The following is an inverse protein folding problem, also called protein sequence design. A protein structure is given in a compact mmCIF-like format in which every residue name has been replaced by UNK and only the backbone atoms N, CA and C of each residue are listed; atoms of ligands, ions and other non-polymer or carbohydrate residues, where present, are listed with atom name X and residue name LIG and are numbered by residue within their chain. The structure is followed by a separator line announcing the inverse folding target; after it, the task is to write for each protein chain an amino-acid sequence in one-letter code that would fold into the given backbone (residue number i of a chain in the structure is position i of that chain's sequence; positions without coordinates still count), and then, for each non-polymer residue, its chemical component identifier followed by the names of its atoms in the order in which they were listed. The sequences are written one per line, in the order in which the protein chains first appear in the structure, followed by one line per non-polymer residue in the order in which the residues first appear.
data_IF_819248315285
#
_entry.id   IF_819248315285
#
_cell.length_a   1.000
_cell.length_b   1.000
_cell.length_c   1.000
_cell.angle_alpha   90.00
_cell.angle_beta   90.00
_cell.angle_gamma   90.00
#
_symmetry.space_group_name_H-M   'P 1'
#
loop_
_entity.id
_entity.type
_entity.pdbx_description
1 polymer ?
#
# COMPACT_ATOMS: atom_id res chain seq x y z
N UNK A 1 -54.03 -53.76 -27.22
CA UNK A 1 -53.48 -52.32 -27.13
C UNK A 1 -51.96 -52.69 -26.34
N UNK A 2 -51.22 -53.08 -27.36
CA UNK A 2 -50.19 -52.22 -27.72
C UNK A 2 -48.51 -51.77 -27.21
N UNK A 3 -47.68 -52.81 -27.28
CA UNK A 3 -46.90 -52.65 -26.52
C UNK A 3 -45.87 -51.11 -27.06
N UNK A 4 -44.67 -50.87 -26.18
CA UNK A 4 -43.18 -49.90 -26.04
C UNK A 4 -42.88 -50.12 -25.03
N UNK A 5 -41.71 -51.05 -24.49
CA UNK A 5 -39.85 -50.78 -25.50
C UNK A 5 -39.93 -49.00 -25.13
N UNK A 6 -38.90 -49.28 -23.93
CA UNK A 6 -37.32 -49.29 -24.02
C UNK A 6 -36.56 -48.85 -22.71
N UNK A 7 -35.85 -50.44 -21.82
CA UNK A 7 -34.64 -50.18 -21.28
C UNK A 7 -33.62 -49.13 -21.20
N UNK A 8 -33.26 -48.33 -20.80
CA UNK A 8 -31.74 -47.24 -21.00
C UNK A 8 -30.92 -47.22 -19.98
N UNK A 9 -29.53 -47.14 -20.06
CA UNK A 9 -28.30 -47.19 -19.76
C UNK A 9 -27.97 -45.95 -19.05
N UNK A 10 -27.94 -45.54 -17.81
CA UNK A 10 -26.51 -44.83 -17.55
C UNK A 10 -26.46 -43.96 -17.28
N UNK A 11 -25.14 -43.45 -16.70
CA UNK A 11 -24.79 -41.82 -16.58
C UNK A 11 -24.70 -41.41 -15.28
N UNK A 12 -24.25 -41.21 -14.06
CA UNK A 12 -23.45 -40.08 -13.93
C UNK A 12 -24.08 -39.10 -13.05
N UNK A 13 -23.83 -38.69 -11.82
CA UNK A 13 -24.04 -37.29 -10.91
C UNK A 13 -23.08 -36.51 -11.62
N UNK A 14 -23.48 -35.39 -11.90
CA UNK A 14 -22.52 -33.96 -11.72
C UNK A 14 -23.84 -32.70 -11.41
N UNK A 15 -23.03 -33.03 -9.89
CA UNK A 15 -23.59 -31.81 -8.90
C UNK A 15 -22.40 -30.47 -9.61
N UNK A 16 -22.62 -29.57 -10.84
CA UNK A 16 -22.30 -28.79 -10.93
C UNK A 16 -21.71 -27.83 -9.78
N UNK A 17 -20.79 -27.76 -8.77
CA UNK A 17 -20.47 -26.62 -8.08
C UNK A 17 -20.09 -25.42 -9.02
N UNK A 18 -20.95 -24.45 -8.74
CA UNK A 18 -20.49 -23.42 -9.33
C UNK A 18 -19.28 -22.51 -8.38
N UNK A 19 -18.15 -22.75 -8.59
CA UNK A 19 -16.84 -22.34 -8.01
C UNK A 19 -17.18 -20.85 -8.59
N UNK A 20 -18.05 -19.86 -7.44
CA UNK A 20 -17.84 -18.52 -7.72
C UNK A 20 -15.84 -18.44 -7.29
N UNK A 21 -15.09 -18.37 -7.99
CA UNK A 21 -14.00 -17.63 -8.15
C UNK A 21 -14.33 -15.98 -7.85
N UNK A 22 -14.12 -15.59 -6.61
CA UNK A 22 -13.77 -14.42 -6.23
C UNK A 22 -12.69 -13.86 -6.82
N UNK A 23 -12.18 -13.63 -8.30
CA UNK A 23 -11.57 -12.79 -8.43
C UNK A 23 -11.66 -11.39 -7.61
N UNK A 24 -10.83 -11.12 -6.65
CA UNK A 24 -10.49 -10.17 -5.64
C UNK A 24 -9.62 -9.33 -6.77
N UNK A 25 -10.14 -8.26 -7.26
CA UNK A 25 -9.92 -7.31 -8.64
C UNK A 25 -9.06 -6.51 -7.06
N UNK A 26 -7.98 -7.06 -7.23
CA UNK A 26 -6.78 -5.79 -6.85
C UNK A 26 -6.90 -5.24 -7.12
N UNK A 27 -7.98 -3.57 -7.00
CA UNK A 27 -7.61 -2.25 -6.79
C UNK A 27 -6.74 -1.77 -7.31
N UNK A 28 -5.92 -1.83 -8.45
CA UNK A 28 -4.34 -1.40 -8.42
C UNK A 28 -4.48 0.14 -8.16
N UNK A 29 -4.02 0.60 -6.85
CA UNK A 29 -4.33 2.34 -7.39
C UNK A 29 -3.27 3.06 -7.59
N UNK A 30 -3.73 3.67 -9.16
CA UNK A 30 -2.75 3.69 -10.13
C UNK A 30 -2.50 5.10 -9.97
N UNK A 31 -2.93 5.91 -9.08
CA UNK A 31 -2.49 7.52 -8.53
C UNK A 31 -1.65 6.80 -7.00
N UNK A 32 -1.24 6.17 -6.79
CA UNK A 32 -0.74 5.92 -5.75
C UNK A 32 1.01 6.27 -5.66
N UNK A 33 1.69 6.26 -4.98
CA UNK A 33 2.73 6.69 -4.34
C UNK A 33 3.49 5.03 -4.81
N UNK A 34 4.85 5.31 -5.98
CA UNK A 34 5.59 3.95 -6.20
C UNK A 34 6.93 4.50 -4.89
N UNK A 35 7.09 4.91 -4.87
CA UNK A 35 8.42 5.47 -4.01
C UNK A 35 7.89 6.99 -3.04
N UNK A 36 8.42 7.00 -1.67
CA UNK A 36 8.73 7.73 -1.28
C UNK A 36 9.59 8.32 -0.51
N UNK A 37 10.26 9.54 -0.31
CA UNK A 37 11.54 10.53 0.36
C UNK A 37 10.72 10.59 1.30
N UNK A 38 11.67 10.39 2.59
CA UNK A 38 11.01 10.57 3.94
C UNK A 38 12.50 10.89 4.95
N UNK A 39 12.79 11.25 5.94
CA UNK A 39 13.48 11.75 6.99
C UNK A 39 13.03 10.92 8.40
N UNK A 40 14.28 11.29 9.28
CA UNK A 40 13.56 10.61 10.63
C UNK A 40 12.50 11.49 11.18
N UNK A 41 12.60 12.68 11.14
CA UNK A 41 11.50 13.14 12.09
C UNK A 41 9.82 12.96 10.97
N UNK A 42 9.79 12.83 9.68
CA UNK A 42 8.24 12.48 9.23
C UNK A 42 8.11 11.27 9.13
N UNK A 43 9.03 10.07 9.29
CA UNK A 43 9.04 8.62 9.76
C UNK A 43 8.34 8.49 11.13
N UNK A 44 8.61 8.93 12.25
CA UNK A 44 8.29 9.27 13.64
C UNK A 44 7.23 9.70 13.65
N UNK A 45 6.59 10.76 12.79
CA UNK A 45 5.33 11.46 13.08
C UNK A 45 4.71 10.83 12.19
N UNK A 46 4.88 9.90 11.19
CA UNK A 46 3.87 8.84 10.39
C UNK A 46 3.59 8.10 11.33
N UNK A 47 4.77 6.88 12.05
CA UNK A 47 4.49 5.91 13.00
C UNK A 47 3.76 6.42 13.92
N UNK A 48 3.60 7.60 14.49
CA UNK A 48 2.41 8.35 15.43
C UNK A 48 1.28 8.67 15.35
N UNK A 49 0.98 8.76 13.96
CA UNK A 49 -0.09 9.21 13.60
C UNK A 49 -0.82 7.63 12.82
N UNK A 50 -0.07 7.00 12.27
CA UNK A 50 -0.70 5.62 11.42
C UNK A 50 -1.92 5.40 12.17
N UNK A 51 -2.15 5.04 12.84
CA UNK A 51 -3.63 4.84 14.13
C UNK A 51 -4.67 5.45 13.36
N UNK A 52 -4.39 6.74 13.04
CA UNK A 52 -5.37 7.64 12.34
C UNK A 52 -4.95 7.31 11.42
N UNK A 53 -4.36 7.55 10.56
CA UNK A 53 -4.57 7.37 9.30
C UNK A 53 -5.01 6.03 8.67
N UNK A 54 -4.91 4.83 9.23
CA UNK A 54 -5.29 3.43 8.83
C UNK A 54 -7.06 3.20 9.62
N UNK A 55 -7.10 4.48 10.20
CA UNK A 55 -8.89 4.53 10.51
C UNK A 55 -9.89 4.93 9.07
N UNK A 56 -8.79 5.52 8.34
CA UNK A 56 -9.72 5.96 7.19
C UNK A 56 -10.12 4.56 6.38
N UNK A 57 -10.92 4.37 6.26
CA UNK A 57 -11.67 2.85 5.48
C UNK A 57 -11.58 3.34 4.01
N UNK A 58 -11.33 3.82 3.58
CA UNK A 58 -10.86 4.04 2.01
C UNK A 58 -9.48 3.18 1.19
N UNK A 59 -9.62 2.72 0.19
CA UNK A 59 -8.80 1.62 -0.19
C UNK A 59 -7.15 2.77 -0.75
N UNK A 60 -7.74 4.25 -1.35
CA UNK A 60 -6.91 4.75 -0.95
C UNK A 60 -6.32 5.92 -0.02
N UNK A 61 -5.41 5.93 0.51
CA UNK A 61 -5.15 6.98 1.65
C UNK A 61 -4.27 7.94 1.59
N UNK A 62 -4.80 9.19 1.92
CA UNK A 62 -3.77 10.41 1.64
C UNK A 62 -3.34 10.25 3.11
N UNK A 63 -2.18 10.73 3.12
CA UNK A 63 -1.30 10.94 4.30
C UNK A 63 -0.87 11.97 4.03
N UNK A 64 -0.90 12.54 5.21
CA UNK A 64 -0.87 14.48 4.85
C UNK A 64 0.08 14.53 6.69
N UNK A 65 1.58 14.93 6.51
CA UNK A 65 2.44 15.03 7.01
C UNK A 65 3.01 16.33 7.18
N UNK A 66 1.93 17.16 6.54
CA UNK A 66 2.42 18.61 6.27
C UNK A 66 2.85 19.49 7.55
N UNK A 67 2.09 19.11 8.72
CA UNK A 67 2.11 19.61 10.39
C UNK A 67 3.35 18.74 11.23
N UNK A 68 3.95 17.90 10.25
CA UNK A 68 5.22 16.86 11.19
C UNK A 68 6.61 18.15 10.40
N UNK A 69 6.53 18.45 9.88
CA UNK A 69 7.86 19.13 9.27
C UNK A 69 8.10 20.32 9.93
N UNK A 70 9.34 20.40 10.84
CA UNK A 70 9.29 21.70 12.14
C UNK A 70 9.57 22.93 11.18
N UNK A 71 9.08 23.85 11.35
CA UNK A 71 9.02 25.41 10.17
C UNK A 71 9.82 25.76 11.69
N UNK A 72 11.54 25.53 11.14
CA UNK A 72 12.85 26.30 11.51
C UNK A 72 14.10 25.54 11.21
N UNK A 73 14.20 24.65 10.73
CA UNK A 73 15.73 25.03 10.10
C UNK A 73 16.21 25.46 8.78
N UNK A 74 16.72 26.86 8.90
CA UNK A 74 17.56 27.79 7.79
C UNK A 74 18.25 26.50 7.28
N UNK A 75 17.88 26.81 5.97
CA UNK A 75 18.82 25.90 4.99
C UNK A 75 20.56 26.23 5.49
N UNK A 76 20.75 24.84 5.37
CA UNK A 76 22.03 24.71 5.48
C UNK A 76 23.11 25.13 3.74
N UNK A 77 23.29 26.34 3.69
CA UNK A 77 24.06 26.79 2.67
C UNK A 77 24.50 25.50 1.55
N UNK A 78 24.05 25.34 0.35
CA UNK A 78 24.08 24.00 -0.46
C UNK A 78 25.49 24.27 -0.12
N UNK A 79 25.85 22.74 0.13
CA UNK A 79 27.21 22.27 -0.08
C UNK A 79 27.45 21.76 -1.55
N UNK A 80 28.33 22.19 -2.41
CA UNK A 80 28.48 21.96 -3.30
C UNK A 80 28.27 20.52 -4.12
N UNK A 81 28.19 19.75 -3.49
CA UNK A 81 27.95 18.10 -4.20
C UNK A 81 26.01 18.07 -3.03
N UNK A 82 25.68 18.34 -4.29
CA UNK A 82 24.10 18.16 -4.27
C UNK A 82 23.15 17.84 -3.23
N UNK A 83 22.35 18.71 -2.91
CA UNK A 83 21.43 18.85 -1.67
C UNK A 83 20.40 17.45 -1.44
N UNK A 84 20.57 16.95 -0.31
CA UNK A 84 19.48 15.92 -0.03
C UNK A 84 18.63 16.27 -0.74
N UNK A 85 17.59 15.01 -1.19
CA UNK A 85 16.22 15.17 -1.77
C UNK A 85 15.21 15.20 -0.54
N UNK A 86 14.50 16.39 -1.31
CA UNK A 86 13.43 16.94 -0.11
C UNK A 86 12.48 16.00 0.26
N UNK A 87 12.39 15.51 1.62
CA UNK A 87 11.01 14.32 1.89
C UNK A 87 9.60 14.69 1.82
N UNK A 88 8.89 13.81 1.21
CA UNK A 88 7.54 14.21 0.59
C UNK A 88 6.38 13.99 2.11
N UNK A 89 6.02 15.48 1.78
CA UNK A 89 4.90 15.75 3.44
C UNK A 89 4.27 15.18 2.83
N UNK A 90 3.14 14.68 1.81
CA UNK A 90 1.89 14.72 1.31
C UNK A 90 1.74 13.61 0.16
N UNK A 91 1.22 12.51 0.25
CA UNK A 91 1.39 11.20 -0.82
C UNK A 91 0.01 10.46 -0.81
N UNK A 92 -0.25 9.58 -1.78
CA UNK A 92 -1.07 9.26 -1.57
C UNK A 92 -0.58 7.41 -1.92
N UNK A 93 -1.00 6.39 -0.96
CA UNK A 93 -1.01 5.18 -0.78
C UNK A 93 -2.20 3.99 -0.49
N UNK A 94 -1.93 2.84 -0.90
CA UNK A 94 -2.91 2.03 -0.62
C UNK A 94 -3.00 1.56 0.81
N UNK A 95 -3.75 0.74 0.85
CA UNK A 95 -3.38 0.27 2.42
C UNK A 95 -2.91 -1.22 2.89
N UNK A 96 -2.59 -1.37 1.53
CA UNK A 96 -1.60 -2.49 1.89
C UNK A 96 -0.02 -2.19 2.02
N UNK A 97 0.18 -0.95 1.05
CA UNK A 97 1.61 0.45 0.83
C UNK A 97 1.76 0.37 2.98
N UNK A 98 0.25 1.41 3.12
CA UNK A 98 0.53 1.66 4.54
C UNK A 98 0.89 0.99 5.00
N UNK A 99 0.74 -0.33 5.50
CA UNK A 99 0.54 -1.00 6.09
C UNK A 99 2.46 -2.04 6.38
N UNK A 100 2.79 -1.57 5.01
CA UNK A 100 4.19 -2.19 4.25
C UNK A 100 5.00 -1.14 4.51
N UNK A 101 4.45 0.47 4.54
CA UNK A 101 5.33 1.31 4.72
C UNK A 101 5.69 1.38 6.41
N UNK A 102 4.77 1.14 7.58
CA UNK A 102 4.81 0.89 8.77
C UNK A 102 6.00 0.17 9.35
N UNK A 103 5.89 -1.46 8.63
CA UNK A 103 6.55 -2.30 8.74
C UNK A 103 7.83 -1.65 8.32
N UNK A 104 8.68 -1.39 7.28
CA UNK A 104 9.97 -0.45 6.65
C UNK A 104 10.45 0.55 7.45
N UNK A 105 9.67 1.28 8.04
CA UNK A 105 10.38 2.05 9.29
C UNK A 105 10.55 2.02 10.53
N UNK A 106 9.76 0.66 11.06
CA UNK A 106 9.86 0.10 12.21
C UNK A 106 10.92 -0.90 12.20
N UNK A 107 11.83 -1.03 11.30
CA UNK A 107 12.81 -2.12 10.87
C UNK A 107 14.05 -1.56 11.62
N UNK A 108 15.16 -2.56 12.26
CA UNK A 108 15.98 -2.14 12.61
C UNK A 108 17.32 -1.75 11.62
N UNK A 109 17.58 -0.92 11.96
CA UNK A 109 19.09 -0.47 11.12
C UNK A 109 18.56 0.26 9.63
N UNK A 110 17.61 0.50 9.52
CA UNK A 110 16.94 1.58 8.68
C UNK A 110 17.62 3.11 9.00
N UNK A 111 18.66 3.61 7.45
CA UNK A 111 19.03 4.83 7.91
C UNK A 111 18.33 5.83 6.89
N UNK A 112 17.84 6.86 7.87
CA UNK A 112 16.49 7.84 7.02
C UNK A 112 16.77 9.73 7.26
N UNK A 113 18.12 9.80 7.72
CA UNK A 113 18.71 11.13 7.16
C UNK A 113 19.98 10.89 6.43
N UNK A 114 20.15 12.27 5.81
CA UNK A 114 19.09 13.32 6.17
C UNK A 114 18.15 13.37 5.20
N UNK A 115 17.99 12.14 4.07
CA UNK A 115 16.63 11.85 3.80
C UNK A 115 17.16 10.14 3.11
N UNK A 116 15.40 9.13 2.96
CA UNK A 116 15.73 8.32 2.12
C UNK A 116 14.54 8.15 1.55
N UNK A 117 14.82 7.40 0.26
CA UNK A 117 14.19 7.19 -0.59
C UNK A 117 13.49 5.56 -0.37
N UNK A 118 12.10 5.37 -0.30
CA UNK A 118 11.28 4.00 0.25
C UNK A 118 10.74 3.61 -0.96
N UNK A 119 11.04 2.25 -1.50
CA UNK A 119 10.34 1.97 -2.43
C UNK A 119 8.77 1.40 -1.49
N UNK A 120 7.53 1.53 -2.42
CA UNK A 120 6.19 1.16 -2.29
C UNK A 120 5.82 0.33 -3.48
N UNK A 121 6.70 0.32 -4.63
CA UNK A 121 5.74 -1.29 -5.52
C UNK A 121 6.19 -2.21 -5.15
N UNK A 122 7.04 -2.69 -4.01
CA UNK A 122 7.66 -3.63 -3.77
C UNK A 122 6.30 -4.11 -2.66
N UNK A 123 5.44 -3.47 -2.25
CA UNK A 123 4.46 -3.52 -1.48
C UNK A 123 2.78 -3.64 -2.23
N UNK A 124 2.72 -4.18 -3.38
CA UNK A 124 1.65 -4.14 -4.02
C UNK A 124 0.89 -5.91 -3.67
#
# INVERSE_FOLDING_TARGET
MKTNVLCWLGAGLLAAGLSFAHAAAEETCGLCAKQIVTNSELASCFLDQYDQIAKTGNEAVVVDLSGCASRGVVEALPSPNKAPAEPDVQFMISRLQLDCLKKKLEAPGVVLDPSATIDLDSCR
#
